data_IF_932071738280
#
_entry.id   IF_932071738280
#
_cell.length_a   1.000
_cell.length_b   1.000
_cell.length_c   1.000
_cell.angle_alpha   90.00
_cell.angle_beta   90.00
_cell.angle_gamma   90.00
#
_symmetry.space_group_name_H-M   'P 1'
#
loop_
_entity.id
_entity.type
_entity.pdbx_description
1 polymer ?
#
# COMPACT_ATOMS: atom_id res chain seq x y z
N UNK A 1 9.33 0.25 12.49
CA UNK A 1 8.42 1.42 11.75
C UNK A 1 7.13 0.76 11.52
N UNK A 2 5.72 1.92 12.06
CA UNK A 2 4.54 1.19 11.69
C UNK A 2 4.44 0.76 10.29
N UNK A 3 4.97 1.10 9.19
CA UNK A 3 5.27 1.11 7.71
C UNK A 3 5.98 0.00 7.52
N UNK A 4 7.07 -0.17 8.06
CA UNK A 4 8.04 -1.05 7.17
C UNK A 4 8.21 -2.72 7.99
N UNK A 5 7.29 -2.55 9.10
CA UNK A 5 7.38 -3.86 10.04
C UNK A 5 5.54 -4.15 10.43
N UNK A 6 4.66 -3.54 9.88
CA UNK A 6 3.19 -3.66 10.16
C UNK A 6 2.49 -3.67 8.89
N UNK A 7 2.95 -2.65 8.00
CA UNK A 7 1.79 -2.93 6.77
C UNK A 7 2.60 -3.49 5.26
N UNK A 8 4.15 -3.23 5.09
CA UNK A 8 4.70 -3.79 3.99
C UNK A 8 4.60 -5.02 4.26
N UNK A 9 4.37 -5.73 4.92
CA UNK A 9 4.76 -6.67 4.98
C UNK A 9 2.88 -7.83 5.40
N UNK A 10 2.06 -7.02 5.09
CA UNK A 10 0.76 -7.31 4.60
C UNK A 10 0.41 -6.63 3.46
N UNK A 11 0.76 -6.23 2.52
CA UNK A 11 0.40 -5.29 1.29
C UNK A 11 1.11 -5.75 -0.08
N UNK A 12 0.45 -6.43 -0.96
CA UNK A 12 0.55 -7.13 -2.08
C UNK A 12 1.50 -6.32 -2.88
N UNK A 13 2.65 -7.06 -3.51
CA UNK A 13 3.40 -6.23 -4.82
C UNK A 13 2.61 -5.43 -5.25
N UNK A 14 1.69 -5.97 -6.20
CA UNK A 14 0.88 -5.45 -6.86
C UNK A 14 0.15 -4.14 -6.40
N UNK A 15 -0.06 -3.99 -4.95
CA UNK A 15 -0.16 -2.66 -4.24
C UNK A 15 0.20 -2.10 -3.96
N UNK A 16 1.99 -2.06 -3.09
CA UNK A 16 2.68 -1.39 -3.50
C UNK A 16 3.24 -0.69 -4.80
N UNK A 17 3.03 -1.53 -5.89
CA UNK A 17 3.17 -1.06 -7.51
C UNK A 17 2.45 0.33 -7.64
N UNK A 18 0.89 -0.43 -7.50
CA UNK A 18 0.10 1.14 -7.42
C UNK A 18 0.34 2.53 -6.92
N UNK A 19 0.59 1.93 -5.90
CA UNK A 19 0.98 2.96 -4.93
C UNK A 19 2.19 4.00 -5.12
N UNK A 20 3.11 3.27 -5.66
CA UNK A 20 4.28 3.80 -6.20
C UNK A 20 4.00 4.93 -6.94
N UNK A 21 3.34 4.11 -8.33
CA UNK A 21 2.78 4.76 -9.01
C UNK A 21 1.91 6.42 -8.98
N UNK A 22 1.30 6.11 -7.97
CA UNK A 22 0.03 6.94 -7.39
C UNK A 22 1.09 8.14 -6.82
N UNK A 23 1.53 7.62 -5.96
CA UNK A 23 2.82 8.80 -5.40
C UNK A 23 3.80 9.63 -6.25
N UNK A 24 4.26 8.90 -7.37
CA UNK A 24 4.75 9.50 -8.45
C UNK A 24 4.09 10.44 -9.02
N UNK A 25 2.80 10.52 -9.40
CA UNK A 25 2.39 10.62 -10.22
C UNK A 25 1.55 12.15 -9.45
N UNK A 26 1.61 12.30 -8.54
CA UNK A 26 0.65 12.98 -7.29
C UNK A 26 -0.60 12.35 -7.62
N UNK A 27 -1.01 11.54 -7.69
CA UNK A 27 -2.69 11.10 -8.00
C UNK A 27 -3.80 11.86 -7.20
N UNK A 28 -4.29 12.10 -7.72
CA UNK A 28 -5.60 13.28 -6.84
C UNK A 28 -6.38 12.46 -6.34
N UNK A 29 -6.62 10.65 -6.91
CA UNK A 29 -7.14 9.66 -5.83
C UNK A 29 -6.85 8.95 -4.80
N UNK A 30 -5.55 9.47 -4.13
CA UNK A 30 -4.90 8.93 -3.46
C UNK A 30 -5.13 10.27 -2.74
N UNK A 31 -5.93 10.08 -1.66
CA UNK A 31 -6.01 10.73 -0.47
C UNK A 31 -6.00 11.10 1.05
N UNK A 32 -5.93 11.78 1.65
CA UNK A 32 -5.30 12.23 3.23
C UNK A 32 -6.80 12.30 3.91
N UNK A 33 -6.67 11.83 4.84
CA UNK A 33 -8.21 11.97 6.10
C UNK A 33 -9.45 11.30 5.87
N UNK A 34 -9.79 10.35 4.86
CA UNK A 34 -10.61 9.58 4.97
C UNK A 34 -10.40 8.22 3.98
N UNK A 35 -10.25 7.05 4.09
CA UNK A 35 -10.72 5.44 3.96
C UNK A 35 -10.51 5.47 2.57
N UNK A 36 -11.84 6.01 2.03
CA UNK A 36 -12.23 5.95 0.62
C UNK A 36 -13.36 7.31 0.17
N UNK A 37 -13.18 7.51 -0.51
CA UNK A 37 -14.50 8.74 -1.13
C UNK A 37 -15.72 7.70 -1.88
N UNK A 38 -16.86 7.88 -1.83
CA UNK A 38 -17.17 8.34 -0.45
C UNK A 38 -16.68 7.13 0.72
N UNK A 39 -17.16 8.26 1.88
CA UNK A 39 -16.91 7.34 3.06
C UNK A 39 -17.60 6.38 3.17
N UNK A 40 -16.81 5.46 4.25
CA UNK A 40 -17.22 4.17 4.29
C UNK A 40 -18.76 4.00 5.07
N UNK A 41 -19.82 5.06 4.66
CA UNK A 41 -21.17 4.65 4.77
C UNK A 41 -21.90 3.23 4.98
N UNK A 42 -22.83 2.61 6.08
CA UNK A 42 -23.37 1.39 5.60
C UNK A 42 -24.19 1.63 4.50
N UNK A 43 -24.96 2.56 4.01
CA UNK A 43 -25.83 2.71 2.82
C UNK A 43 -24.83 2.92 1.45
N UNK A 44 -23.72 3.24 1.28
CA UNK A 44 -23.03 3.38 0.03
C UNK A 44 -21.84 2.28 0.03
N UNK A 45 -22.05 0.99 0.69
CA UNK A 45 -21.04 0.10 0.59
C UNK A 45 -21.14 -0.66 -0.75
N UNK A 46 -21.81 -1.08 -1.51
CA UNK A 46 -21.99 -1.41 -2.70
C UNK A 46 -21.50 -0.49 -3.65
N UNK A 47 -21.25 0.78 -3.35
CA UNK A 47 -20.79 2.28 -4.28
C UNK A 47 -19.88 1.82 -4.95
N UNK A 48 -19.18 2.20 -6.26
CA UNK A 48 -17.95 2.47 -6.46
C UNK A 48 -16.99 3.46 -5.64
N UNK A 49 -15.69 2.89 -5.83
CA UNK A 49 -14.71 4.25 -5.31
C UNK A 49 -13.96 5.20 -5.88
N UNK A 50 -14.00 6.10 -5.31
CA UNK A 50 -13.28 6.96 -6.23
C UNK A 50 -12.24 7.63 -5.74
N UNK A 51 -12.02 7.65 -4.70
CA UNK A 51 -10.65 7.57 -4.14
C UNK A 51 -10.14 7.00 -2.59
N UNK A 52 -9.01 6.70 -2.78
CA UNK A 52 -8.80 6.07 -1.08
C UNK A 52 -7.67 6.53 -0.94
N UNK A 53 -7.03 6.24 0.48
CA UNK A 53 -5.58 6.52 1.43
C UNK A 53 -4.99 5.74 1.00
N UNK A 54 -3.48 5.47 1.21
CA UNK A 54 -2.65 4.76 1.02
C UNK A 54 -2.59 3.34 0.97
N UNK A 55 -3.51 2.74 2.06
CA UNK A 55 -3.82 1.54 2.50
C UNK A 55 -5.35 0.98 1.20
N UNK A 56 -6.03 1.65 1.12
CA UNK A 56 -7.07 1.26 0.50
C UNK A 56 -6.97 1.43 -0.94
N UNK A 57 -5.98 2.14 -1.31
CA UNK A 57 -5.46 3.11 -2.57
C UNK A 57 -4.62 0.83 -3.28
N UNK A 58 -3.59 0.41 -2.77
CA UNK A 58 -3.25 -0.24 -2.43
C UNK A 58 -4.43 -1.51 -2.70
N UNK A 59 -5.27 -1.93 -2.41
CA UNK A 59 -6.70 -2.64 -2.41
C UNK A 59 -7.64 -2.74 -3.36
N UNK A 60 -7.69 -1.09 -3.89
CA UNK A 60 -8.49 -0.71 -5.11
C UNK A 60 -7.67 -0.89 -6.45
N UNK A 61 -6.46 -0.26 -6.44
CA UNK A 61 -5.88 -0.05 -7.93
C UNK A 61 -5.02 -1.18 -7.98
N UNK A 62 -4.85 -1.77 -6.78
CA UNK A 62 -3.09 -3.25 -7.06
C UNK A 62 -3.98 -4.56 -6.75
N UNK A 63 -4.78 -4.18 -5.93
CA UNK A 63 -5.83 -5.93 -6.07
C UNK A 63 -6.85 -5.91 -6.18
N UNK A 64 -8.06 -4.34 -7.15
CA UNK A 64 -8.88 -5.09 -7.95
C UNK A 64 -9.74 -5.02 -7.17
N UNK A 65 -9.92 -4.53 -5.94
CA UNK A 65 -11.49 -4.19 -5.54
C UNK A 65 -11.78 -3.08 -5.58
N UNK A 66 -13.41 -3.17 -6.10
CA UNK A 66 -14.18 -1.74 -6.53
C UNK A 66 -14.79 -0.99 -5.70
N UNK A 67 -15.34 -1.84 -4.34
CA UNK A 67 -16.46 -1.13 -4.09
C UNK A 67 -16.03 -0.08 -2.48
N UNK A 68 -17.15 0.12 -2.02
CA UNK A 68 -16.52 1.45 -1.15
C UNK A 68 -16.41 0.21 0.52
N UNK A 69 -16.96 -1.08 0.65
CA UNK A 69 -17.50 -2.14 1.50
C UNK A 69 -16.04 -2.34 1.47
N UNK A 70 -15.42 -3.42 0.40
CA UNK A 70 -14.53 -4.16 0.03
C UNK A 70 -12.99 -3.32 0.19
N UNK A 71 -13.13 -1.99 0.11
CA UNK A 71 -11.77 -1.35 0.08
C UNK A 71 -11.67 -1.11 1.94
N UNK A 72 -12.57 -0.36 2.83
CA UNK A 72 -12.80 -0.75 3.79
C UNK A 72 -12.65 -1.64 4.57
N UNK A 73 -12.95 -3.10 3.85
CA UNK A 73 -12.95 -4.46 4.88
C UNK A 73 -11.22 -4.61 4.70
N UNK A 74 -10.87 -4.15 3.57
CA UNK A 74 -9.40 -4.30 3.78
C UNK A 74 -8.22 -3.66 4.09
N UNK A 75 -8.35 -2.02 4.53
CA UNK A 75 -8.32 -1.34 5.24
C UNK A 75 -8.01 -2.39 6.20
N UNK A 76 -9.63 -2.17 7.23
CA UNK A 76 -9.18 -2.67 8.37
C UNK A 76 -8.54 -3.74 8.79
N UNK A 77 -8.72 -5.34 7.81
CA UNK A 77 -7.81 -6.67 8.19
C UNK A 77 -6.15 -5.73 8.06
N UNK A 78 -5.87 -4.73 7.07
CA UNK A 78 -4.91 -4.46 7.15
C UNK A 78 -3.63 -3.61 8.40
N UNK A 79 -4.94 -3.07 8.94
CA UNK A 79 -4.86 -2.09 10.35
C UNK A 79 -4.80 -3.33 11.67
N UNK A 80 -5.36 -4.28 11.49
CA UNK A 80 -5.43 -5.53 12.69
C UNK A 80 -4.47 -6.41 12.13
N UNK A 81 -3.61 -6.53 10.79
CA UNK A 81 -2.39 -7.43 10.56
C UNK A 81 -1.53 -6.39 11.02
N UNK A 82 -1.13 -5.65 11.13
CA UNK A 82 -0.12 -4.15 11.61
C UNK A 82 -0.09 -4.69 13.27
N UNK A 83 -1.18 -4.14 14.00
CA UNK A 83 -1.16 -4.15 14.94
C UNK A 83 -0.93 -5.65 15.73
N UNK A 84 -0.82 -6.60 15.52
CA UNK A 84 -0.70 -7.92 15.36
C UNK A 84 1.00 -8.19 15.56
N UNK A 85 1.53 -7.81 14.47
CA UNK A 85 2.39 -7.63 14.00
C UNK A 85 3.44 -7.27 14.85
N UNK A 86 2.95 -5.94 15.21
CA UNK A 86 3.87 -4.56 16.31
C UNK A 86 3.87 -5.38 17.81
N UNK A 87 2.72 -5.98 18.00
CA UNK A 87 2.34 -6.57 19.42
C UNK A 87 1.73 -5.33 20.22
N UNK A 88 1.15 -4.24 19.89
CA UNK A 88 0.37 -3.02 20.21
C UNK A 88 -0.47 -2.59 19.61
N UNK A 89 -1.84 -2.55 20.35
CA UNK A 89 -3.13 -2.84 19.81
C UNK A 89 -3.27 -0.76 19.52
N UNK A 90 -3.78 -0.89 18.11
CA UNK A 90 -4.03 0.79 17.38
C UNK A 90 -2.46 1.02 17.43
N UNK A 91 -1.64 0.17 16.99
CA UNK A 91 -0.17 0.80 16.38
C UNK A 91 0.03 1.22 14.68
N UNK A 92 -1.06 0.62 14.11
CA UNK A 92 -1.23 1.48 13.11
C UNK A 92 -1.75 2.69 13.22
N UNK A 93 -2.62 3.07 14.56
CA UNK A 93 -2.57 4.58 14.51
C UNK A 93 -1.46 5.80 14.09
N UNK A 94 -0.06 5.14 14.55
CA UNK A 94 0.73 5.87 14.66
C UNK A 94 1.60 6.46 12.73
N UNK A 95 1.19 5.51 11.94
CA UNK A 95 1.07 5.81 10.42
C UNK A 95 -0.15 6.11 9.77
N UNK A 96 -1.15 5.95 10.19
CA UNK A 96 -2.66 6.75 9.92
C UNK A 96 -2.36 8.26 10.15
N UNK A 97 -1.82 8.62 11.55
CA UNK A 97 -1.44 10.23 11.83
C UNK A 97 -0.61 10.82 11.27
N UNK A 98 -0.24 10.09 10.96
CA UNK A 98 1.33 10.75 10.35
C UNK A 98 0.96 11.04 8.90
N UNK A 99 0.20 10.27 8.21
CA UNK A 99 -0.03 10.20 6.94
C UNK A 99 -1.07 11.09 6.67
N UNK A 100 -1.99 11.50 7.57
CA UNK A 100 -3.37 12.33 7.36
C UNK A 100 -2.49 13.85 8.06
N UNK A 101 -1.55 14.38 9.17
CA UNK A 101 -1.44 15.45 9.01
C UNK A 101 -0.22 16.10 8.74
N UNK A 102 0.60 14.94 8.07
CA UNK A 102 2.02 15.47 7.58
C UNK A 102 1.31 16.59 5.91
N UNK A 103 2.14 17.34 5.70
CA UNK A 103 1.78 18.20 4.48
C UNK A 103 1.47 17.19 3.32
N UNK A 104 0.93 17.26 1.70
CA UNK A 104 0.95 16.37 1.05
C UNK A 104 2.25 15.89 0.47
N UNK A 105 3.20 16.89 -0.12
CA UNK A 105 4.20 17.35 -0.61
C UNK A 105 5.52 16.37 0.21
N UNK A 106 5.37 16.54 1.67
CA UNK A 106 6.47 15.73 2.39
C UNK A 106 6.01 14.50 2.51
N UNK A 107 4.44 13.93 2.87
CA UNK A 107 4.23 12.41 2.72
C UNK A 107 4.29 11.76 1.45
N UNK A 108 4.34 12.65 0.70
CA UNK A 108 4.30 11.70 -0.62
C UNK A 108 5.52 11.56 -1.04
N UNK A 109 6.80 12.50 -0.88
CA UNK A 109 8.30 12.42 -0.95
C UNK A 109 8.67 11.22 -0.50
N UNK A 110 7.67 11.27 0.88
CA UNK A 110 8.55 10.24 2.01
C UNK A 110 8.28 8.84 2.06
N UNK A 111 7.09 8.68 2.21
CA UNK A 111 5.78 7.62 1.58
C UNK A 111 6.37 6.71 -0.02
N UNK A 112 7.48 7.55 -0.59
CA UNK A 112 7.06 6.84 -2.18
C UNK A 112 8.94 6.48 -1.94
N UNK A 113 9.95 6.85 -1.06
CA UNK A 113 10.75 6.47 -0.65
C UNK A 113 11.09 5.01 0.16
N UNK A 114 9.98 4.62 0.69
CA UNK A 114 9.79 3.73 1.53
C UNK A 114 8.96 2.26 0.95
N UNK A 115 8.39 3.29 -0.15
CA UNK A 115 7.16 1.96 -0.98
C UNK A 115 8.49 1.94 -2.17
N UNK A 116 9.20 2.72 -2.62
CA UNK A 116 10.21 2.10 -3.31
C UNK A 116 11.48 1.08 -2.93
N UNK A 117 11.78 1.15 -1.82
CA UNK A 117 12.59 0.20 -0.65
C UNK A 117 11.80 -1.21 -0.76
N UNK A 118 10.44 -0.92 -0.28
CA UNK A 118 10.11 -1.97 -0.15
C UNK A 118 9.59 -2.94 -1.43
N UNK A 119 9.54 -2.28 -2.65
CA UNK A 119 9.83 -2.77 -3.69
C UNK A 119 11.45 -3.56 -4.26
N UNK A 120 11.84 -2.72 -3.57
CA UNK A 120 13.35 -3.17 -4.05
C UNK A 120 14.20 -4.60 -3.39
N UNK A 121 13.20 -4.75 -2.15
CA UNK A 121 13.43 -5.96 -1.23
C UNK A 121 12.75 -6.97 -1.72
N UNK A 122 11.23 -6.85 -2.63
CA UNK A 122 10.68 -8.15 -2.94
C UNK A 122 11.21 -8.36 -3.91
N UNK A 123 12.02 -7.69 -4.63
CA UNK A 123 12.07 -8.14 -6.32
C UNK A 123 13.26 -9.17 -5.87
N UNK A 124 13.53 -10.82 -6.17
CA UNK A 124 14.27 -11.50 -6.20
C UNK A 124 15.82 -11.14 -6.34
N UNK A 125 16.75 -10.96 -5.59
CA UNK A 125 18.07 -11.01 -5.98
C UNK A 125 18.45 -12.39 -6.66
N UNK A 126 18.11 -12.89 -7.96
CA UNK A 126 19.07 -13.79 -8.50
C UNK A 126 18.46 -14.03 -9.57
N UNK A 127 19.48 -13.88 -11.08
CA UNK A 127 20.38 -14.88 -11.42
C UNK A 127 21.25 -13.88 -12.26
N UNK A 128 22.55 -13.70 -12.46
CA UNK A 128 23.16 -13.74 -13.64
C UNK A 128 23.87 -14.70 -13.61
N UNK A 129 24.53 -15.63 -14.41
CA UNK A 129 25.57 -17.15 -14.70
C UNK A 129 24.54 -17.81 -14.51
N UNK A 130 23.74 -18.70 -15.49
CA UNK A 130 23.60 -19.81 -15.78
C UNK A 130 23.52 -19.59 -17.75
N UNK A 131 23.43 -19.01 -18.60
CA UNK A 131 24.22 -18.87 -19.99
C UNK A 131 25.40 -18.94 -20.37
N UNK A 132 26.47 -18.84 -19.32
CA UNK A 132 27.48 -19.13 -19.39
C UNK A 132 28.01 -20.54 -20.31
N UNK A 133 27.75 -21.50 -19.78
CA UNK A 133 27.80 -23.04 -20.01
C UNK A 133 27.21 -23.73 -20.93
N UNK A 134 26.37 -23.42 -21.75
CA UNK A 134 25.63 -24.01 -22.75
C UNK A 134 26.00 -23.93 -24.08
N UNK A 135 27.74 -23.21 -24.27
CA UNK A 135 28.31 -23.18 -25.77
C UNK A 135 29.28 -23.64 -25.76
N UNK A 136 29.74 -25.01 -24.89
CA UNK A 136 31.15 -25.70 -25.12
C UNK A 136 30.43 -26.90 -24.86
N UNK A 137 29.36 -27.62 -25.20
CA UNK A 137 29.14 -28.82 -25.34
C UNK A 137 28.14 -29.64 -26.37
N UNK A 138 28.59 -28.91 -27.91
CA UNK A 138 28.47 -30.15 -28.91
C UNK A 138 28.37 -29.83 -30.51
#
# INVERSE_FOLDING_TARGET
>A
MVWRDGFVPVLSTTGLTALRDALRADDFRLVQGATTTPPPLMCVQDWPVEAACALGYCGWMGDGLDTVGGVEEFFAKCCFEADQRLGEPAACRWFLNWFDDTPRDEMRRDLLAEVELALAERVPVDLPVLLANAITAA
#
